data_IF_550591920411
#
_entry.id   IF_550591920411
#
_cell.length_a   1.000
_cell.length_b   1.000
_cell.length_c   1.000
_cell.angle_alpha   90.00
_cell.angle_beta   90.00
_cell.angle_gamma   90.00
#
_symmetry.space_group_name_H-M   'P 1'
#
loop_
_entity.id
_entity.type
_entity.pdbx_description
1 polymer ?
#
# COMPACT_ATOMS: atom_id res chain seq x y z
N UNK A 1 -19.46 6.67 11.17
CA UNK A 1 -18.02 6.13 10.34
C UNK A 1 -18.32 4.39 10.66
N UNK A 2 -18.20 4.41 9.00
CA UNK A 2 -18.06 2.55 8.76
C UNK A 2 -17.06 2.08 9.64
N UNK A 3 -17.12 1.15 10.91
CA UNK A 3 -15.77 0.00 11.61
C UNK A 3 -15.01 -0.13 10.33
N UNK A 4 -15.59 -0.36 9.66
CA UNK A 4 -14.46 -1.39 8.57
C UNK A 4 -13.34 -0.28 7.93
N UNK A 5 -13.98 0.69 8.02
CA UNK A 5 -12.97 1.68 7.26
C UNK A 5 -11.71 2.38 8.15
N UNK A 6 -12.10 2.59 9.52
CA UNK A 6 -11.23 2.56 10.37
C UNK A 6 -10.17 1.73 10.63
N UNK A 7 -10.59 0.16 10.10
CA UNK A 7 -10.13 -1.14 10.52
C UNK A 7 -8.79 -1.18 9.29
N UNK A 8 -9.59 -0.66 8.13
CA UNK A 8 -8.26 -0.74 6.88
C UNK A 8 -7.30 0.70 6.91
N UNK A 9 -7.98 1.91 7.65
CA UNK A 9 -6.89 2.62 7.96
C UNK A 9 -5.68 2.57 8.66
N UNK A 10 -6.25 2.27 10.24
CA UNK A 10 -5.05 1.47 11.02
C UNK A 10 -4.54 0.22 10.55
N UNK A 11 -5.16 -0.78 9.66
CA UNK A 11 -4.01 -1.47 9.17
C UNK A 11 -2.61 -1.25 7.99
N UNK A 12 -3.51 0.17 7.12
CA UNK A 12 -2.53 0.29 6.27
C UNK A 12 -1.06 0.71 6.61
N UNK A 13 -1.66 1.43 8.21
CA UNK A 13 -0.26 1.63 9.01
C UNK A 13 0.27 0.70 9.42
N UNK A 14 -0.10 -0.33 9.73
CA UNK A 14 0.70 -1.67 10.71
C UNK A 14 1.12 -2.11 9.27
N UNK A 15 0.50 -2.47 8.36
CA UNK A 15 1.23 -3.17 7.04
C UNK A 15 2.29 -2.07 6.40
N UNK A 16 2.32 -0.57 6.13
CA UNK A 16 3.32 -0.01 5.63
C UNK A 16 4.71 -0.28 6.99
N UNK A 17 4.79 -0.25 8.02
CA UNK A 17 5.79 -0.27 9.08
C UNK A 17 6.29 -2.06 8.76
N UNK A 18 5.69 -2.58 8.60
CA UNK A 18 5.82 -4.24 7.65
C UNK A 18 6.29 -4.56 6.79
N UNK A 19 6.11 -3.54 5.47
CA UNK A 19 7.04 -3.41 4.05
C UNK A 19 7.99 -2.50 4.10
N UNK A 20 8.12 -1.47 5.13
CA UNK A 20 9.74 -0.85 5.55
C UNK A 20 10.46 -1.70 6.11
N UNK A 21 9.89 -2.62 6.95
CA UNK A 21 10.99 -3.46 7.73
C UNK A 21 11.44 -4.63 7.05
N UNK A 22 10.43 -4.96 6.10
CA UNK A 22 11.31 -6.27 5.08
C UNK A 22 11.47 -5.69 3.81
N UNK A 23 11.53 -4.08 3.09
CA UNK A 23 12.57 -3.54 2.44
C UNK A 23 14.18 -3.09 3.12
N UNK A 24 13.86 -2.99 4.55
CA UNK A 24 15.23 -2.10 5.01
C UNK A 24 15.53 -3.52 5.46
N UNK A 25 15.58 -4.41 5.85
CA UNK A 25 15.98 -5.78 6.22
C UNK A 25 16.59 -6.55 4.93
N UNK A 26 16.14 -6.73 3.80
CA UNK A 26 16.71 -6.75 2.69
C UNK A 26 17.62 -6.10 2.36
N UNK A 27 17.80 -4.91 2.18
CA UNK A 27 18.39 -3.96 2.25
C UNK A 27 19.87 -3.98 2.99
N UNK A 28 19.94 -4.12 4.33
CA UNK A 28 20.75 -4.18 4.95
C UNK A 28 21.53 -6.13 4.94
N UNK A 29 20.40 -6.51 5.38
CA UNK A 29 20.93 -8.11 5.70
C UNK A 29 20.91 -8.98 4.54
N UNK A 30 20.10 -9.01 3.10
CA UNK A 30 19.69 -9.90 1.62
C UNK A 30 18.87 -10.46 2.42
N UNK A 31 18.17 -10.74 2.98
CA UNK A 31 17.71 -11.65 3.46
C UNK A 31 15.70 -11.15 3.53
N UNK A 32 14.96 -12.11 3.09
CA UNK A 32 13.60 -11.92 3.13
C UNK A 32 12.63 -12.68 3.85
N UNK A 33 11.68 -12.40 4.78
CA UNK A 33 11.00 -13.29 6.03
C UNK A 33 10.10 -13.68 4.62
N UNK A 34 9.95 -14.86 4.20
CA UNK A 34 8.67 -15.45 3.08
C UNK A 34 7.30 -15.68 3.94
N UNK A 35 7.23 -15.51 4.91
CA UNK A 35 6.18 -15.51 6.32
C UNK A 35 5.48 -13.87 6.02
N UNK A 36 5.99 -13.18 6.42
CA UNK A 36 5.46 -11.59 6.37
C UNK A 36 5.43 -11.62 5.02
N UNK A 37 6.26 -11.45 3.98
CA UNK A 37 5.76 -10.89 2.89
C UNK A 37 4.89 -11.61 2.43
N UNK A 38 4.59 -12.80 2.38
CA UNK A 38 3.16 -13.44 1.80
C UNK A 38 2.15 -12.98 2.47
N UNK A 39 2.16 -12.58 4.15
CA UNK A 39 1.23 -12.14 4.85
C UNK A 39 0.47 -10.26 4.46
N UNK A 40 1.73 -10.19 4.25
CA UNK A 40 1.85 -8.47 4.28
C UNK A 40 0.58 -8.08 2.37
N UNK A 41 1.39 -8.81 1.73
CA UNK A 41 1.05 -9.24 0.19
C UNK A 41 -0.32 -9.83 -0.12
N UNK A 42 -0.68 -10.64 0.51
CA UNK A 42 -2.10 -10.91 0.72
C UNK A 42 -3.26 -10.48 1.96
N UNK A 43 -2.65 -9.75 2.30
CA UNK A 43 -3.81 -8.49 3.38
C UNK A 43 -3.83 -7.34 2.59
N UNK A 44 -2.96 -6.75 1.94
CA UNK A 44 -3.14 -5.93 0.20
C UNK A 44 -3.89 -6.43 -0.30
N UNK A 45 -4.05 -7.24 -0.66
CA UNK A 45 -4.75 -7.79 -2.04
C UNK A 45 -6.52 -8.34 -1.02
N UNK A 46 -6.30 -8.56 0.23
CA UNK A 46 -7.85 -9.03 0.69
C UNK A 46 -8.59 -8.66 1.36
N UNK A 47 -7.65 -6.97 2.23
CA UNK A 47 -8.03 -6.24 2.86
C UNK A 47 -8.50 -4.78 1.94
N UNK A 48 -7.46 -4.34 1.54
CA UNK A 48 -7.35 -3.13 0.86
C UNK A 48 -7.94 -2.99 -0.76
N UNK A 49 -7.48 -4.41 -1.50
CA UNK A 49 -8.30 -4.30 -2.48
C UNK A 49 -9.49 -4.33 -2.68
N UNK A 50 -10.48 -5.76 -2.10
CA UNK A 50 -11.47 -6.03 -2.18
C UNK A 50 -12.15 -5.16 -1.28
N UNK A 51 -12.00 -4.10 -0.12
CA UNK A 51 -12.78 -3.24 0.23
C UNK A 51 -12.93 -2.10 -0.82
N UNK A 52 -11.62 -1.62 -1.44
CA UNK A 52 -12.17 -0.51 -2.78
C UNK A 52 -13.28 -1.43 -3.78
N UNK A 53 -13.10 -2.40 -3.97
CA UNK A 53 -13.89 -3.32 -5.12
C UNK A 53 -15.41 -3.37 -4.55
N UNK A 54 -15.54 -3.07 -3.17
CA UNK A 54 -16.58 -3.99 -2.79
C UNK A 54 -16.97 -2.45 -2.81
N UNK A 55 -16.32 -1.10 -2.62
CA UNK A 55 -16.73 0.38 -2.13
C UNK A 55 -17.54 0.74 -3.69
N UNK A 56 -16.58 0.29 -5.27
CA UNK A 56 -17.15 0.53 -5.77
C UNK A 56 -18.49 -0.41 -6.61
N UNK A 57 -18.33 -1.20 -6.19
CA UNK A 57 -19.93 -2.19 -6.53
C UNK A 57 -21.18 -1.30 -5.95
N UNK A 58 -20.90 -1.08 -4.53
CA UNK A 58 -22.17 -0.70 -3.56
C UNK A 58 -22.43 0.53 -4.20
N UNK A 59 -21.79 1.27 -5.42
CA UNK A 59 -22.35 2.70 -6.25
C UNK A 59 -22.25 3.63 -4.92
N UNK A 60 -20.87 4.26 -4.25
CA UNK A 60 -20.75 5.36 -3.60
C UNK A 60 -21.41 6.98 -3.91
N UNK A 61 -22.78 6.31 -4.90
CA UNK A 61 -23.56 7.49 -4.50
C UNK A 61 -23.81 8.48 -3.15
N UNK A 62 -22.96 8.83 -2.32
CA UNK A 62 -23.35 9.33 -1.54
C UNK A 62 -22.63 10.81 -1.38
N UNK A 63 -23.22 12.10 -1.70
CA UNK A 63 -22.53 13.33 -1.65
C UNK A 63 -22.20 13.38 -3.22
N UNK A 64 -22.47 14.78 -3.47
CA UNK A 64 -21.82 15.52 -4.51
C UNK A 64 -20.17 15.57 -4.58
N UNK A 65 -19.32 14.77 -4.58
CA UNK A 65 -17.63 15.41 -4.07
C UNK A 65 -17.39 16.53 -5.05
N UNK A 66 -16.49 17.67 -4.53
CA UNK A 66 -16.60 18.69 -5.54
C UNK A 66 -15.22 17.58 -6.82
N UNK A 67 -15.11 18.13 -7.69
CA UNK A 67 -14.47 17.35 -9.08
C UNK A 67 -13.16 17.28 -8.92
N UNK A 68 -12.71 18.55 -7.93
CA UNK A 68 -11.09 18.29 -7.58
C UNK A 68 -10.91 16.91 -6.52
N UNK A 69 -11.82 16.82 -5.76
CA UNK A 69 -11.55 16.05 -5.08
C UNK A 69 -11.65 14.26 -5.62
N UNK A 70 -13.08 14.22 -6.48
CA UNK A 70 -12.78 13.17 -7.44
C UNK A 70 -11.67 12.85 -8.10
N UNK A 71 -10.88 13.96 -8.87
CA UNK A 71 -10.05 13.85 -9.29
C UNK A 71 -8.72 12.87 -8.04
N UNK A 72 -8.61 13.48 -7.09
CA UNK A 72 -8.51 13.33 -6.54
C UNK A 72 -8.11 11.92 -6.11
N UNK A 73 -9.16 11.77 -5.63
CA UNK A 73 -9.65 10.01 -5.52
C UNK A 73 -8.84 8.99 -6.43
N UNK A 74 -9.64 9.24 -7.61
CA UNK A 74 -8.96 8.70 -8.78
C UNK A 74 -7.41 8.49 -9.34
N UNK A 75 -6.62 10.04 -8.51
CA UNK A 75 -5.21 9.55 -8.91
C UNK A 75 -4.74 8.75 -7.98
N UNK A 76 -5.28 9.03 -6.31
CA UNK A 76 -4.53 8.15 -5.50
C UNK A 76 -4.74 6.75 -5.77
N UNK A 77 -6.10 6.14 -6.32
CA UNK A 77 -6.58 4.59 -6.77
C UNK A 77 -5.58 4.17 -7.53
N UNK A 78 -4.98 4.58 -8.19
CA UNK A 78 -4.34 4.24 -9.54
C UNK A 78 -2.96 3.95 -8.71
N UNK A 79 -2.32 5.77 -8.29
CA UNK A 79 -1.32 5.43 -7.16
C UNK A 79 -1.22 3.88 -6.69
N UNK A 80 -2.23 3.47 -6.15
CA UNK A 80 -2.19 2.76 -5.25
C UNK A 80 -2.17 1.27 -5.69
N UNK A 81 -3.00 0.94 -6.51
CA UNK A 81 -3.15 -0.11 -7.75
C UNK A 81 -1.44 -0.24 -8.40
N UNK A 82 -0.77 0.78 -8.53
CA UNK A 82 0.93 1.01 -9.49
C UNK A 82 1.85 0.14 -8.23
N UNK A 83 1.61 0.72 -6.74
CA UNK A 83 2.24 0.14 -5.62
C UNK A 83 2.03 -1.11 -5.24
N UNK A 84 0.24 -1.59 -5.46
CA UNK A 84 0.44 -2.62 -5.11
C UNK A 84 1.34 -3.81 -6.02
N UNK A 85 1.07 -3.56 -7.42
CA UNK A 85 2.14 -4.27 -8.42
C UNK A 85 3.22 -4.41 -7.91
N UNK A 86 3.88 -2.92 -7.85
CA UNK A 86 5.15 -3.18 -7.51
C UNK A 86 5.63 -3.26 -6.43
N UNK A 87 5.26 -3.66 -5.29
CA UNK A 87 4.86 -4.83 -4.19
C UNK A 87 5.11 -5.90 -4.33
N UNK A 88 4.54 -6.03 -4.76
CA UNK A 88 4.28 -8.11 -5.70
C UNK A 88 5.83 -8.16 -6.39
N UNK A 89 5.66 -7.73 -7.13
CA UNK A 89 7.30 -7.65 -8.25
C UNK A 89 8.68 -7.60 -7.34
N UNK A 90 8.41 -6.40 -6.44
CA UNK A 90 9.95 -6.54 -5.52
C UNK A 90 10.25 -7.74 -4.57
N UNK A 91 8.74 -7.73 -4.29
CA UNK A 91 9.25 -9.46 -3.06
C UNK A 91 9.43 -10.22 -3.45
N UNK A 92 8.87 -10.55 -5.31
CA UNK A 92 9.35 -11.44 -5.91
C UNK A 92 10.99 -11.52 -6.05
N UNK A 93 11.56 -10.56 -6.47
CA UNK A 93 12.52 -9.88 -6.82
C UNK A 93 13.66 -10.50 -5.30
N UNK A 94 13.13 -9.94 -4.76
CA UNK A 94 13.90 -9.67 -3.14
C UNK A 94 14.04 -11.05 -2.61
N UNK A 95 12.92 -12.12 -2.78
CA UNK A 95 12.89 -13.38 -2.87
C UNK A 95 13.87 -14.35 -3.66
N UNK A 96 13.76 -14.11 -4.76
CA UNK A 96 14.62 -14.64 -5.74
C UNK A 96 15.90 -14.70 -5.54
N UNK A 97 16.40 -13.24 -5.09
CA UNK A 97 18.23 -12.99 -5.15
C UNK A 97 18.14 -13.68 -3.70
N UNK A 98 17.77 -13.27 -3.06
CA UNK A 98 18.04 -13.96 -1.19
C UNK A 98 18.19 -15.53 -1.04
N UNK A 99 17.44 -15.84 -2.14
CA UNK A 99 17.94 -17.63 -2.36
C UNK A 99 19.51 -17.66 -3.11
N UNK A 100 19.75 -16.46 -3.73
CA UNK A 100 21.34 -17.03 -4.33
C UNK A 100 22.11 -16.10 -3.40
N UNK A 101 21.55 -15.88 -2.13
CA UNK A 101 22.81 -14.98 -1.05
C UNK A 101 23.19 -13.57 -1.79
N UNK A 102 22.19 -13.27 -2.59
CA UNK A 102 22.02 -11.33 -2.95
C UNK A 102 21.21 -10.46 -2.26
N UNK A 103 20.74 -9.86 -2.40
CA UNK A 103 19.83 -8.45 -2.45
C UNK A 103 19.00 -7.44 -3.07
N UNK A 104 18.35 -7.81 -3.70
CA UNK A 104 17.59 -6.81 -4.63
C UNK A 104 17.91 -5.65 -4.24
N UNK A 105 17.30 -4.90 -2.59
CA UNK A 105 17.38 -3.55 -2.72
C UNK A 105 18.51 -2.80 -2.58
N UNK A 106 19.58 -3.98 -1.61
CA UNK A 106 21.16 -3.18 -1.64
C UNK A 106 21.64 -2.93 -3.27
N UNK A 107 21.53 -4.26 -4.20
CA UNK A 107 22.11 -4.11 -5.08
C UNK A 107 21.26 -2.58 -6.17
N UNK A 108 19.85 -1.85 -6.27
CA UNK A 108 19.02 -1.28 -6.72
C UNK A 108 18.85 -0.62 -5.57
N UNK A 109 19.50 0.67 -5.15
CA UNK A 109 19.03 1.40 -3.57
C UNK A 109 17.81 2.42 -4.63
N UNK A 110 18.01 2.90 -5.36
CA UNK A 110 17.60 4.00 -6.34
C UNK A 110 16.09 3.32 -6.44
N UNK A 111 15.53 2.39 -7.14
CA UNK A 111 14.75 1.43 -6.83
C UNK A 111 13.62 1.61 -5.57
N UNK A 112 14.77 1.25 -4.54
CA UNK A 112 14.20 0.74 -3.11
C UNK A 112 13.93 2.64 -2.38
N UNK A 113 14.57 3.51 -2.91
CA UNK A 113 13.96 4.89 -2.46
C UNK A 113 12.86 5.33 -3.01
N UNK A 114 12.90 5.23 -4.51
CA UNK A 114 11.54 5.11 -5.21
C UNK A 114 10.16 4.58 -4.67
N UNK A 115 10.53 3.70 -4.46
CA UNK A 115 9.53 2.49 -3.76
C UNK A 115 8.64 3.44 -2.58
N UNK A 116 9.70 3.35 -1.55
CA UNK A 116 9.58 4.18 -0.21
C UNK A 116 8.44 5.28 -0.54
N UNK A 117 9.19 5.74 -1.25
CA UNK A 117 8.56 6.96 -1.18
C UNK A 117 7.17 7.25 -1.63
N UNK A 118 7.13 6.76 -2.58
CA UNK A 118 5.77 6.30 -3.68
C UNK A 118 5.04 5.92 -2.60
N UNK A 119 5.40 4.85 -1.89
CA UNK A 119 5.00 4.23 -0.77
C UNK A 119 4.00 4.95 0.02
N UNK A 120 5.24 5.75 0.46
CA UNK A 120 4.47 6.94 1.73
C UNK A 120 3.52 7.93 1.24
N UNK A 121 3.83 8.45 -0.15
CA UNK A 121 2.77 9.26 -0.65
C UNK A 121 1.43 8.53 -0.93
N UNK A 122 1.27 6.93 -1.05
CA UNK A 122 0.14 6.53 -1.82
C UNK A 122 -0.29 6.46 -0.10
N UNK A 123 -0.09 5.62 1.22
CA UNK A 123 -0.40 5.77 2.51
C UNK A 123 -0.80 7.19 2.99
N UNK A 124 -0.08 7.90 2.86
CA UNK A 124 -0.30 9.50 3.39
C UNK A 124 -1.59 10.22 2.22
N UNK A 125 -1.76 9.69 1.22
CA UNK A 125 -3.30 10.01 0.71
C UNK A 125 -4.09 9.55 0.84
N UNK A 126 -4.34 8.65 1.27
CA UNK A 126 -5.13 7.26 1.53
C UNK A 126 -5.50 8.04 3.03
N UNK A 127 -4.73 7.97 4.06
CA UNK A 127 -5.21 8.42 4.91
C UNK A 127 -5.77 9.91 5.01
N UNK A 128 -5.48 11.21 4.30
CA UNK A 128 -5.82 12.31 3.66
C UNK A 128 -7.33 11.90 3.22
N UNK A 129 -7.92 11.12 2.32
CA UNK A 129 -9.00 10.59 1.84
C UNK A 129 -9.85 10.29 3.18
N UNK A 130 -9.09 9.07 3.74
CA UNK A 130 -10.30 8.73 5.18
C UNK A 130 -10.44 9.79 5.69
N UNK A 131 -9.58 10.87 6.44
CA UNK A 131 -10.44 12.02 7.14
C UNK A 131 -11.03 12.97 6.32
N UNK A 132 -10.87 13.34 5.57
CA UNK A 132 -11.51 14.21 4.46
C UNK A 132 -12.99 13.82 4.72
N UNK A 133 -13.43 12.46 4.11
CA UNK A 133 -14.35 12.17 4.18
C UNK A 133 -15.32 11.30 5.25
N UNK A 134 -14.65 11.45 5.85
CA UNK A 134 -15.55 10.55 7.64
C UNK A 134 -14.81 11.52 8.98
N UNK A 135 -13.79 12.18 9.14
CA UNK A 135 -14.15 13.02 9.77
C UNK A 135 -14.11 14.46 9.71
N UNK A 136 -14.33 14.70 8.35
CA UNK A 136 -14.35 16.55 8.31
C UNK A 136 -15.62 16.52 7.06
N UNK A 137 -16.27 15.55 7.15
CA UNK A 137 -17.56 15.81 6.21
C UNK A 137 -18.70 15.79 7.09
N UNK A 138 -18.80 15.60 8.35
CA UNK A 138 -19.83 15.71 9.56
C UNK A 138 -20.23 17.49 9.70
#
# INVERSE_FOLDING_TARGET
MPAYSIFSAVSELVVTVIVYHLVWKNYKEGTLNKGLAIGVFAFELFVNMMYMIHRLQQGAVEKEVSSGLLIFFILHGSLSLVIFVLLGLYLWLAFLLSKKGRSFFKEHPIQMWIFICLWAISVLSGEAIFITRYILSH
#
